data_IF_171767595961
#
_entry.id   IF_171767595961
#
_cell.length_a   1.000
_cell.length_b   1.000
_cell.length_c   1.000
_cell.angle_alpha   90.00
_cell.angle_beta   90.00
_cell.angle_gamma   90.00
#
_symmetry.space_group_name_H-M   'P 1'
#
loop_
_entity.id
_entity.type
_entity.pdbx_description
1 polymer ?
#
# COMPACT_ATOMS: atom_id res chain seq x y z
N UNK A 1 5.45 8.75 2.87
CA UNK A 1 5.34 7.51 4.02
C UNK A 1 6.42 6.46 3.34
N UNK A 2 7.29 6.03 4.18
CA UNK A 2 8.16 5.08 3.93
C UNK A 2 7.55 3.69 3.90
N UNK A 3 7.52 2.68 2.61
CA UNK A 3 7.02 1.67 2.44
C UNK A 3 8.37 0.29 2.49
N UNK A 4 8.12 -0.77 3.45
CA UNK A 4 9.16 -1.88 3.87
C UNK A 4 8.39 -3.03 3.96
N UNK A 5 7.24 -3.12 2.77
CA UNK A 5 6.64 -4.91 2.98
C UNK A 5 7.46 -5.97 2.38
N UNK A 6 7.84 -6.92 2.82
CA UNK A 6 7.99 -8.42 2.50
C UNK A 6 7.22 -8.80 1.18
N UNK A 7 7.56 -9.50 0.04
CA UNK A 7 6.67 -10.13 -0.75
C UNK A 7 5.97 -11.34 -0.54
N UNK A 8 6.39 -11.89 0.64
CA UNK A 8 5.92 -12.85 1.61
C UNK A 8 4.83 -12.54 2.72
N UNK A 9 4.82 -11.25 2.96
CA UNK A 9 3.88 -10.98 3.96
C UNK A 9 2.37 -10.34 2.96
N UNK A 10 1.76 -11.14 3.40
CA UNK A 10 0.15 -11.16 2.71
C UNK A 10 -0.49 -9.67 3.38
N UNK A 11 -0.08 -9.05 4.27
CA UNK A 11 -0.60 -8.25 4.74
C UNK A 11 -0.09 -7.03 5.33
N UNK A 12 0.07 -5.34 4.92
CA UNK A 12 0.65 -4.73 5.93
C UNK A 12 -0.23 -3.69 5.74
N UNK A 13 0.17 -2.45 6.55
CA UNK A 13 -0.18 -1.19 7.47
C UNK A 13 0.76 -0.08 7.22
N UNK A 14 0.79 0.70 6.45
CA UNK A 14 1.47 1.94 7.05
C UNK A 14 0.62 3.11 7.58
N UNK A 15 1.09 3.46 8.56
CA UNK A 15 0.08 4.71 9.20
C UNK A 15 1.52 6.03 9.53
N UNK A 16 0.77 7.11 9.20
CA UNK A 16 1.48 8.07 9.61
C UNK A 16 0.45 8.63 10.67
N UNK A 17 1.40 8.65 11.69
CA UNK A 17 0.59 9.44 13.18
C UNK A 17 0.25 11.04 13.29
N UNK A 18 0.89 11.53 12.59
CA UNK A 18 0.72 12.76 12.90
C UNK A 18 -0.28 13.55 11.64
N UNK A 19 -0.37 13.15 10.49
CA UNK A 19 -1.42 13.24 9.46
C UNK A 19 -2.41 12.47 9.49
N UNK A 20 -2.27 11.41 10.35
CA UNK A 20 -3.77 10.37 10.75
C UNK A 20 -3.59 9.62 9.05
N UNK A 21 -2.66 9.64 8.11
CA UNK A 21 -2.47 8.92 6.78
C UNK A 21 -2.50 7.67 7.34
N UNK A 22 -3.18 6.62 6.05
CA UNK A 22 -2.73 5.51 6.42
C UNK A 22 -3.29 4.53 5.16
N UNK A 23 -2.05 3.27 4.53
CA UNK A 23 -1.83 2.93 3.46
C UNK A 23 -2.68 1.75 4.18
N UNK A 24 -3.05 0.72 3.35
CA UNK A 24 -3.51 -0.66 3.91
C UNK A 24 -3.35 -1.66 2.73
N UNK A 25 -2.17 -2.69 2.74
CA UNK A 25 -2.34 -3.43 1.94
C UNK A 25 -2.55 -4.59 2.21
N UNK A 26 -3.27 -5.87 0.99
CA UNK A 26 -3.66 -7.33 1.49
C UNK A 26 -3.36 -8.01 -0.02
N UNK A 27 -3.23 -9.14 0.22
CA UNK A 27 -2.97 -10.05 -1.00
C UNK A 27 -3.51 -11.58 0.03
N UNK A 28 -3.88 -12.42 -0.91
CA UNK A 28 -4.52 -13.78 -1.06
C UNK A 28 -3.34 -14.67 -1.37
N UNK A 29 -2.68 -14.13 -2.64
CA UNK A 29 -1.50 -15.03 -3.35
C UNK A 29 -0.28 -14.60 -3.31
N UNK A 30 0.43 -13.58 -2.74
CA UNK A 30 1.56 -12.69 -3.01
C UNK A 30 1.97 -12.20 -4.22
N UNK A 31 0.49 -12.34 -5.00
CA UNK A 31 1.30 -11.91 -6.15
C UNK A 31 0.50 -10.52 -6.78
N UNK A 32 -0.72 -10.74 -6.39
CA UNK A 32 -1.76 -9.49 -6.12
C UNK A 32 -2.20 -8.62 -5.18
N UNK A 33 -1.76 -7.30 -5.11
CA UNK A 33 -1.60 -6.57 -3.91
C UNK A 33 -3.06 -5.84 -3.94
N UNK A 34 -3.64 -5.63 -2.92
CA UNK A 34 -4.93 -4.43 -3.17
C UNK A 34 -4.42 -3.78 -2.18
N UNK A 35 -4.89 -2.43 -2.55
CA UNK A 35 -4.23 -1.49 -1.69
C UNK A 35 -5.67 -0.12 -1.44
N UNK A 36 -5.44 0.33 -0.34
CA UNK A 36 -6.75 1.02 0.34
C UNK A 36 -5.87 2.27 0.79
N UNK A 37 -6.40 3.42 0.64
CA UNK A 37 -5.53 4.56 1.15
C UNK A 37 -6.88 5.70 2.22
N UNK A 38 -6.63 6.63 3.07
CA UNK A 38 -7.05 7.18 3.58
C UNK A 38 -6.68 7.49 5.24
N UNK A 39 -7.53 6.79 6.46
CA UNK A 39 -7.17 7.23 7.26
C UNK A 39 -7.43 5.79 7.44
N UNK A 40 -7.47 5.61 9.33
CA UNK A 40 -7.71 4.19 9.94
C UNK A 40 -9.64 4.03 10.07
N UNK A 41 -10.10 5.28 10.09
CA UNK A 41 -11.85 4.91 9.85
C UNK A 41 -12.14 5.17 8.32
N UNK A 42 -11.88 5.61 7.74
CA UNK A 42 -12.18 6.07 6.46
C UNK A 42 -11.19 6.02 5.12
N UNK A 43 -11.03 4.62 4.77
CA UNK A 43 -10.28 4.53 3.44
C UNK A 43 -10.98 4.15 2.21
N UNK A 44 -10.46 4.42 1.18
CA UNK A 44 -10.85 4.00 -0.05
C UNK A 44 -10.02 2.97 -0.95
N UNK A 45 -10.63 2.70 -1.85
CA UNK A 45 -9.47 1.45 -3.19
C UNK A 45 -8.69 2.66 -3.91
N UNK A 46 -7.39 2.23 -3.66
CA UNK A 46 -6.19 3.21 -4.18
C UNK A 46 -6.35 2.29 -5.99
N UNK A 47 -5.92 0.76 -5.89
CA UNK A 47 -5.93 0.20 -7.33
C UNK A 47 -5.26 -1.15 -6.30
N UNK A 48 -5.05 -1.84 -7.33
CA UNK A 48 -4.36 -3.32 -7.10
C UNK A 48 -2.85 -3.61 -7.76
N UNK A 49 -1.70 -3.69 -7.13
CA UNK A 49 -0.03 -3.78 -7.15
C UNK A 49 -0.27 -5.26 -7.57
N UNK A 50 0.38 -5.72 -9.19
CA UNK A 50 1.30 -7.19 -8.96
C UNK A 50 2.91 -6.75 -9.25
N UNK A 51 3.32 -7.59 -8.40
CA UNK A 51 4.43 -7.71 -7.88
C UNK A 51 4.94 -9.16 -7.83
N UNK A 52 6.09 -9.57 -7.95
CA UNK A 52 6.85 -10.46 -7.95
C UNK A 52 8.17 -10.47 -6.54
N UNK A 53 8.56 -9.14 -6.09
CA UNK A 53 9.84 -8.93 -5.10
C UNK A 53 9.51 -8.08 -4.55
N UNK A 54 9.92 -8.45 -3.27
CA UNK A 54 9.84 -6.92 -2.37
C UNK A 54 10.02 -5.29 -2.58
N UNK A 55 11.09 -5.36 -3.83
CA UNK A 55 11.63 -3.82 -3.61
C UNK A 55 10.47 -3.24 -4.96
N UNK A 56 9.94 -4.45 -6.06
CA UNK A 56 9.08 -3.93 -7.42
C UNK A 56 7.25 -3.87 -6.21
N UNK A 57 7.21 -4.27 -4.97
CA UNK A 57 6.07 -3.96 -4.32
C UNK A 57 5.96 -2.42 -3.38
N UNK A 58 7.22 -2.21 -3.24
CA UNK A 58 7.63 -0.88 -2.34
C UNK A 58 7.27 0.15 -3.23
N UNK A 59 8.29 0.27 -4.85
CA UNK A 59 8.56 0.74 -5.59
C UNK A 59 6.79 1.21 -6.22
N UNK A 60 6.37 0.33 -6.34
CA UNK A 60 5.02 0.33 -6.93
C UNK A 60 3.70 1.15 -5.71
N UNK A 61 4.22 0.65 -4.52
CA UNK A 61 3.30 1.34 -3.46
C UNK A 61 3.57 2.89 -3.19
N UNK A 62 4.91 3.38 -3.47
CA UNK A 62 5.35 4.53 -3.52
C UNK A 62 4.54 5.22 -4.71
N UNK A 63 4.71 4.38 -5.99
CA UNK A 63 3.64 4.81 -7.05
C UNK A 63 2.08 5.28 -6.87
N UNK A 64 1.76 4.63 -6.73
CA UNK A 64 0.42 4.29 -6.31
C UNK A 64 0.13 5.86 -5.14
N UNK A 65 0.56 5.35 -3.80
CA UNK A 65 0.42 6.68 -3.28
C UNK A 65 0.78 7.98 -3.22
N UNK A 66 1.55 8.12 -4.48
CA UNK A 66 2.14 9.66 -4.87
C UNK A 66 0.70 9.95 -5.95
N UNK A 67 0.36 8.78 -6.78
CA UNK A 67 -1.00 9.06 -7.55
C UNK A 67 -2.24 9.42 -6.72
N UNK A 68 -2.13 8.93 -6.08
CA UNK A 68 -3.40 9.15 -5.11
C UNK A 68 -3.37 10.56 -4.37
N UNK A 69 -1.97 11.29 -3.46
CA UNK A 69 -2.14 12.02 -3.29
C UNK A 69 -1.77 13.31 -4.25
N UNK A 70 -1.57 13.67 -5.60
CA UNK A 70 -1.31 14.06 -6.87
C UNK A 70 -2.75 14.63 -7.49
N UNK A 71 -3.82 13.30 -7.29
CA UNK A 71 -4.96 13.11 -7.67
C UNK A 71 -6.11 14.31 -6.80
#
# INVERSE_FOLDING_TARGET
MKFDMSIDDNYASFIDKESGEAVFVESFDNVDFEVRIGTVTDSQEAGIIRAKTSDELNTKLEEVFRKFKGK
#
